data_IF_577191404667
#
_entry.id   IF_577191404667
#
_cell.length_a   1.000
_cell.length_b   1.000
_cell.length_c   1.000
_cell.angle_alpha   90.00
_cell.angle_beta   90.00
_cell.angle_gamma   90.00
#
_symmetry.space_group_name_H-M   'P 1'
#
loop_
_entity.id
_entity.type
_entity.pdbx_description
1 polymer ?
#
# COMPACT_ATOMS: atom_id res chain seq x y z
N UNK A 1 -20.84 -6.79 -40.17
CA UNK A 1 -21.55 -7.88 -40.01
C UNK A 1 -21.49 -8.71 -39.35
N UNK A 2 -21.75 -8.97 -38.25
CA UNK A 2 -21.48 -9.95 -36.93
C UNK A 2 -23.06 -10.73 -36.66
N UNK A 3 -23.36 -11.80 -37.41
CA UNK A 3 -24.38 -12.57 -37.29
C UNK A 3 -24.68 -13.01 -36.08
N UNK A 4 -25.55 -13.10 -35.06
CA UNK A 4 -25.86 -13.57 -33.62
C UNK A 4 -26.07 -15.14 -34.70
N UNK A 5 -25.52 -15.85 -33.51
CA UNK A 5 -25.86 -17.30 -33.28
C UNK A 5 -26.76 -17.55 -32.52
N UNK A 6 -28.08 -18.16 -33.51
CA UNK A 6 -29.14 -18.04 -32.67
C UNK A 6 -29.06 -19.42 -31.59
N UNK A 7 -29.37 -19.12 -30.15
CA UNK A 7 -29.48 -20.17 -29.11
C UNK A 7 -30.21 -20.70 -29.63
N UNK A 8 -30.37 -21.82 -29.58
CA UNK A 8 -31.02 -23.00 -29.32
C UNK A 8 -31.47 -23.53 -28.21
N UNK A 9 -32.08 -23.70 -27.76
CA UNK A 9 -33.05 -24.40 -26.79
C UNK A 9 -32.81 -25.88 -26.66
N UNK A 10 -32.04 -26.38 -25.36
CA UNK A 10 -31.66 -27.93 -24.91
C UNK A 10 -33.13 -28.31 -24.70
N UNK A 11 -33.35 -29.00 -25.87
CA UNK A 11 -34.44 -29.82 -26.26
C UNK A 11 -34.47 -31.23 -25.12
N UNK A 12 -34.72 -31.03 -23.57
CA UNK A 12 -34.90 -31.93 -22.86
C UNK A 12 -35.83 -33.21 -23.30
N UNK A 13 -35.72 -34.42 -23.75
CA UNK A 13 -36.49 -35.48 -24.39
C UNK A 13 -37.58 -35.84 -22.56
N UNK A 14 -38.95 -36.15 -23.42
CA UNK A 14 -39.52 -36.43 -22.15
C UNK A 14 -39.89 -37.64 -21.69
N UNK A 15 -38.74 -38.86 -22.36
CA UNK A 15 -38.45 -39.30 -21.76
C UNK A 15 -37.20 -39.42 -21.20
N UNK A 16 -36.37 -38.58 -20.95
CA UNK A 16 -35.28 -38.31 -19.96
C UNK A 16 -36.31 -37.73 -18.68
N UNK A 17 -36.67 -36.58 -18.81
CA UNK A 17 -37.63 -36.22 -17.53
C UNK A 17 -38.78 -37.17 -16.93
N UNK A 18 -38.85 -38.37 -17.16
CA UNK A 18 -39.81 -39.42 -16.79
C UNK A 18 -38.77 -40.63 -16.20
N UNK A 19 -37.61 -40.52 -16.50
CA UNK A 19 -36.28 -41.42 -15.95
C UNK A 19 -35.97 -40.81 -14.70
N UNK A 20 -35.73 -39.27 -15.06
CA UNK A 20 -34.98 -39.11 -14.12
C UNK A 20 -35.66 -38.50 -12.55
N UNK A 21 -37.25 -38.11 -13.16
CA UNK A 21 -38.50 -37.92 -11.58
C UNK A 21 -38.36 -39.40 -11.01
N UNK A 22 -38.83 -40.36 -12.25
CA UNK A 22 -38.47 -42.10 -11.44
C UNK A 22 -37.07 -42.41 -10.87
N UNK A 23 -36.18 -42.63 -11.30
CA UNK A 23 -34.76 -42.30 -10.22
C UNK A 23 -34.92 -41.87 -8.84
N UNK A 24 -34.80 -40.36 -9.15
CA UNK A 24 -35.19 -39.66 -7.36
C UNK A 24 -36.16 -39.82 -6.45
N UNK A 25 -37.02 -40.27 -7.49
CA UNK A 25 -38.62 -41.33 -6.78
C UNK A 25 -37.80 -42.15 -5.63
N UNK A 26 -36.72 -43.39 -6.50
CA UNK A 26 -36.34 -44.75 -6.07
C UNK A 26 -35.62 -44.89 -5.12
N UNK A 27 -34.27 -44.21 -5.55
CA UNK A 27 -33.34 -44.18 -4.81
C UNK A 27 -32.75 -42.66 -4.15
N UNK A 28 -33.28 -41.17 -4.07
CA UNK A 28 -33.68 -39.97 -3.67
C UNK A 28 -32.75 -39.08 -4.38
N UNK A 29 -33.69 -37.66 -4.28
CA UNK A 29 -33.15 -36.56 -5.42
C UNK A 29 -31.73 -36.50 -5.09
N UNK A 30 -31.50 -36.52 -3.84
CA UNK A 30 -30.08 -36.10 -3.30
C UNK A 30 -29.15 -37.15 -4.21
N UNK A 31 -29.12 -38.19 -4.46
CA UNK A 31 -28.21 -39.14 -4.80
C UNK A 31 -28.31 -38.84 -6.24
N UNK A 32 -29.09 -38.89 -6.85
CA UNK A 32 -29.23 -38.70 -8.28
C UNK A 32 -28.76 -37.50 -9.18
N UNK A 33 -29.33 -36.49 -8.42
CA UNK A 33 -29.05 -34.71 -8.68
C UNK A 33 -27.79 -33.86 -8.15
N UNK A 34 -27.30 -34.70 -7.03
CA UNK A 34 -25.77 -34.30 -6.72
C UNK A 34 -24.72 -33.89 -7.79
N UNK A 35 -24.30 -35.16 -8.47
CA UNK A 35 -23.29 -35.06 -9.58
C UNK A 35 -23.69 -34.08 -10.62
N UNK A 36 -24.89 -34.45 -11.45
CA UNK A 36 -25.03 -33.48 -12.41
C UNK A 36 -24.47 -32.25 -11.92
N UNK A 37 -25.46 -31.73 -11.12
CA UNK A 37 -25.61 -30.23 -10.13
C UNK A 37 -24.11 -29.38 -10.15
N UNK A 38 -23.31 -30.36 -9.49
CA UNK A 38 -21.92 -30.02 -9.17
C UNK A 38 -21.27 -30.24 -10.58
N UNK A 39 -21.14 -31.16 -11.75
CA UNK A 39 -20.53 -30.83 -12.73
C UNK A 39 -21.07 -29.52 -13.47
N UNK A 40 -22.39 -29.09 -13.29
CA UNK A 40 -23.22 -28.08 -13.96
C UNK A 40 -22.85 -26.61 -13.49
N UNK A 41 -22.43 -26.69 -12.10
CA UNK A 41 -22.06 -25.60 -11.56
C UNK A 41 -20.16 -25.61 -11.57
N UNK A 42 -19.67 -26.45 -11.20
CA UNK A 42 -18.22 -26.54 -11.63
C UNK A 42 -17.34 -26.22 -12.92
N UNK A 43 -18.53 -26.56 -14.34
CA UNK A 43 -18.30 -25.96 -15.61
C UNK A 43 -18.27 -24.22 -15.91
N UNK A 44 -19.32 -24.24 -15.01
CA UNK A 44 -19.80 -22.83 -14.94
C UNK A 44 -18.68 -21.54 -14.41
N UNK A 45 -18.24 -22.40 -13.21
CA UNK A 45 -17.06 -22.07 -12.15
C UNK A 45 -15.74 -21.43 -13.50
N UNK A 46 -15.50 -23.07 -14.15
CA UNK A 46 -14.22 -23.17 -14.60
C UNK A 46 -14.43 -21.98 -16.25
N UNK A 47 -15.49 -21.82 -16.73
CA UNK A 47 -15.32 -20.70 -17.45
C UNK A 47 -15.14 -19.69 -17.23
N UNK A 48 -16.30 -18.84 -16.03
CA UNK A 48 -15.87 -17.64 -15.40
C UNK A 48 -14.61 -17.17 -14.96
N UNK A 49 -13.45 -18.89 -14.87
CA UNK A 49 -12.00 -18.59 -14.15
C UNK A 49 -11.42 -18.52 -15.34
N UNK A 50 -11.84 -19.30 -16.46
CA UNK A 50 -10.89 -19.21 -17.48
C UNK A 50 -11.26 -17.45 -18.57
N UNK A 51 -12.06 -17.21 -18.32
CA UNK A 51 -12.56 -15.86 -18.76
C UNK A 51 -11.87 -14.54 -18.44
N UNK A 52 -11.80 -15.25 -16.78
CA UNK A 52 -11.04 -13.64 -15.83
C UNK A 52 -9.31 -14.58 -16.23
N UNK A 53 -8.55 -15.50 -16.34
CA UNK A 53 -7.81 -15.66 -16.77
C UNK A 53 -7.17 -15.33 -18.65
N UNK A 54 -8.23 -15.24 -19.42
CA UNK A 54 -7.79 -14.67 -20.31
C UNK A 54 -8.18 -12.77 -20.30
N UNK A 55 -8.91 -12.81 -19.67
CA UNK A 55 -8.94 -10.70 -19.20
C UNK A 55 -7.37 -10.82 -18.85
N UNK A 56 -6.94 -10.89 -17.41
CA UNK A 56 -5.64 -10.97 -17.25
C UNK A 56 -4.63 -11.02 -18.36
N UNK A 57 -4.63 -12.33 -18.85
CA UNK A 57 -3.50 -12.07 -19.58
C UNK A 57 -3.74 -11.02 -21.50
N UNK A 58 -4.77 -10.73 -21.82
CA UNK A 58 -5.00 -9.85 -22.29
C UNK A 58 -4.36 -8.44 -22.06
N UNK A 59 -4.79 -8.16 -20.56
CA UNK A 59 -4.15 -6.89 -20.23
C UNK A 59 -2.71 -7.15 -19.90
N UNK A 60 -2.05 -8.26 -19.29
CA UNK A 60 -1.06 -8.31 -19.87
C UNK A 60 -0.03 -7.80 -20.49
N UNK A 61 -0.57 -8.47 -22.19
CA UNK A 61 -0.23 -8.80 -23.02
C UNK A 61 -0.37 -6.93 -23.27
N UNK A 62 -1.51 -6.41 -23.34
CA UNK A 62 -1.41 -5.01 -23.37
C UNK A 62 -0.18 -4.16 -22.91
N UNK A 63 -0.15 -4.17 -21.67
CA UNK A 63 0.61 -2.97 -20.87
C UNK A 63 2.34 -3.86 -21.76
N UNK A 64 2.62 -5.07 -21.78
CA UNK A 64 3.73 -5.47 -22.52
C UNK A 64 4.24 -4.72 -23.91
N UNK A 65 2.78 -4.62 -24.47
CA UNK A 65 3.05 -4.14 -25.99
C UNK A 65 3.23 -2.48 -25.93
N UNK A 66 1.83 -1.56 -25.20
CA UNK A 66 2.54 -0.21 -24.57
C UNK A 66 3.91 -0.32 -24.25
N UNK A 67 4.67 -0.59 -23.11
CA UNK A 67 5.64 -0.59 -22.62
C UNK A 67 6.80 -0.95 -23.81
N UNK A 68 6.83 -1.70 -24.35
CA UNK A 68 7.63 -1.68 -26.00
C UNK A 68 7.52 -0.72 -26.57
N UNK A 69 6.75 0.44 -26.93
CA UNK A 69 6.79 1.24 -27.98
C UNK A 69 6.44 2.50 -26.90
N UNK A 70 6.30 2.78 -25.84
CA UNK A 70 6.32 4.01 -25.22
C UNK A 70 7.78 3.81 -24.02
N UNK A 71 8.22 3.41 -23.71
CA UNK A 71 9.32 3.21 -22.80
C UNK A 71 10.70 2.97 -23.56
N UNK A 72 11.31 3.10 -23.17
CA UNK A 72 13.15 2.95 -23.83
C UNK A 72 13.38 1.57 -23.16
N UNK A 73 14.08 1.14 -23.74
CA UNK A 73 14.66 -0.90 -23.36
C UNK A 73 15.17 -0.34 -22.19
N UNK A 74 16.02 0.51 -21.47
CA UNK A 74 16.74 0.83 -20.09
C UNK A 74 15.65 1.15 -19.31
N UNK A 75 14.64 2.09 -19.46
CA UNK A 75 13.15 2.03 -18.55
C UNK A 75 12.67 0.42 -18.59
N UNK A 76 12.60 -0.02 -19.73
CA UNK A 76 11.77 -1.24 -19.39
C UNK A 76 12.37 -2.31 -18.54
N UNK A 77 13.75 -2.22 -18.28
CA UNK A 77 14.22 -2.89 -17.90
C UNK A 77 14.24 -3.03 -16.20
N UNK A 78 14.37 -1.20 -16.14
CA UNK A 78 14.17 -0.79 -15.02
C UNK A 78 12.67 -1.20 -13.88
N UNK A 79 11.72 -1.09 -14.87
CA UNK A 79 10.11 -1.62 -14.63
C UNK A 79 10.51 -3.40 -14.20
N UNK A 80 11.15 -4.00 -14.95
CA UNK A 80 10.79 -5.80 -14.86
C UNK A 80 11.97 -6.10 -13.58
N UNK A 81 12.81 -4.58 -12.98
CA UNK A 81 13.84 -4.77 -11.80
C UNK A 81 13.12 -4.50 -10.51
N UNK A 82 11.99 -3.56 -10.82
CA UNK A 82 10.61 -3.37 -9.39
C UNK A 82 9.89 -3.94 -9.35
N UNK A 83 9.51 -5.45 -10.79
CA UNK A 83 8.57 -6.28 -10.41
C UNK A 83 8.89 -7.28 -9.89
N UNK A 84 10.17 -7.67 -10.56
CA UNK A 84 11.33 -8.72 -9.54
C UNK A 84 11.85 -8.65 -8.33
N UNK A 85 11.39 -7.02 -7.38
CA UNK A 85 12.17 -7.22 -6.46
C UNK A 85 11.47 -8.37 -5.34
N UNK A 86 12.34 -9.20 -4.61
CA UNK A 86 11.49 -9.32 -3.08
C UNK A 86 11.90 -9.07 -1.79
N UNK A 87 12.31 -7.85 -1.85
CA UNK A 87 12.37 -7.48 -0.86
C UNK A 87 12.36 -5.95 -0.68
N UNK A 88 12.15 -5.10 -0.05
CA UNK A 88 12.23 -3.83 -0.16
C UNK A 88 13.52 -2.83 -0.57
N UNK A 89 14.52 -3.93 0.05
CA UNK A 89 15.90 -2.59 -0.51
C UNK A 89 15.99 -2.76 -1.51
N UNK A 90 15.96 -4.24 -2.44
CA UNK A 90 16.05 -4.09 -3.80
C UNK A 90 14.57 -3.04 -4.87
N UNK A 91 13.56 -2.98 -4.25
CA UNK A 91 12.78 -2.95 -4.73
C UNK A 91 13.17 -0.85 -4.32
N UNK A 92 13.23 -0.70 -3.53
CA UNK A 92 14.02 1.20 -3.40
C UNK A 92 14.83 1.29 -4.18
N UNK A 93 15.96 0.44 -4.18
CA UNK A 93 17.29 0.61 -4.96
C UNK A 93 16.44 0.77 -6.77
N UNK A 94 15.46 -0.19 -7.38
CA UNK A 94 15.38 -0.03 -8.25
C UNK A 94 14.89 1.44 -8.41
N UNK A 95 14.06 1.73 -7.78
CA UNK A 95 12.77 2.60 -7.74
C UNK A 95 13.71 4.05 -7.79
N UNK A 96 14.71 4.01 -7.12
CA UNK A 96 15.72 5.23 -7.32
C UNK A 96 16.49 5.35 -8.66
N UNK A 97 16.56 4.29 -9.52
CA UNK A 97 17.07 4.40 -10.45
C UNK A 97 16.11 4.83 -11.78
N UNK A 98 14.56 4.36 -11.38
CA UNK A 98 13.76 4.99 -11.99
C UNK A 98 13.60 6.35 -12.26
N UNK A 99 13.58 7.04 -10.83
CA UNK A 99 13.65 8.35 -10.48
C UNK A 99 14.99 9.25 -10.85
N UNK A 100 15.90 8.71 -11.69
CA UNK A 100 17.17 9.29 -12.09
C UNK A 100 16.84 9.98 -13.58
N UNK A 101 15.81 9.34 -14.03
CA UNK A 101 15.26 9.73 -15.31
C UNK A 101 15.65 11.92 -15.23
N UNK A 102 16.12 12.13 -16.56
CA UNK A 102 16.41 13.77 -16.66
C UNK A 102 14.82 14.33 -16.25
N UNK A 103 13.81 14.30 -16.85
CA UNK A 103 12.56 14.51 -16.49
C UNK A 103 12.22 14.90 -14.96
N UNK A 104 12.32 13.31 -14.26
CA UNK A 104 12.19 13.01 -12.70
C UNK A 104 12.62 14.03 -11.90
N UNK A 105 14.12 14.02 -11.95
CA UNK A 105 15.49 14.66 -11.56
C UNK A 105 15.09 16.19 -11.59
N UNK A 106 14.74 16.82 -13.02
CA UNK A 106 14.38 18.38 -13.02
C UNK A 106 12.91 18.35 -12.16
N UNK A 107 12.09 17.62 -12.22
CA UNK A 107 10.71 18.18 -11.38
C UNK A 107 10.60 17.97 -10.31
N UNK A 108 11.94 16.75 -9.61
CA UNK A 108 11.95 16.74 -8.35
C UNK A 108 13.17 18.33 -7.16
N UNK A 109 13.91 18.66 -8.54
CA UNK A 109 14.86 19.43 -8.36
C UNK A 109 13.54 21.52 -8.22
N UNK A 110 12.81 21.50 -8.78
CA UNK A 110 11.75 22.09 -9.08
C UNK A 110 10.81 22.14 -7.45
N UNK A 111 11.41 23.45 -6.58
CA UNK A 111 10.55 23.70 -5.54
C UNK A 111 8.83 24.27 -5.30
N UNK A 112 8.69 24.95 -6.90
CA UNK A 112 7.36 25.37 -6.60
C UNK A 112 6.53 24.24 -7.25
N UNK A 113 5.23 23.92 -7.01
CA UNK A 113 4.04 22.97 -7.38
C UNK A 113 3.04 23.43 -7.08
N UNK A 114 1.50 23.70 -8.18
CA UNK A 114 0.25 23.86 -7.68
C UNK A 114 0.15 22.99 -6.36
N UNK A 115 -0.03 22.15 -6.06
CA UNK A 115 -0.32 21.54 -4.54
C UNK A 115 -0.18 21.49 -3.59
N UNK A 116 1.36 22.18 -3.37
CA UNK A 116 1.69 22.40 -1.68
C UNK A 116 1.93 23.93 -1.92
N UNK A 117 2.33 24.56 -0.97
CA UNK A 117 3.15 26.02 -0.43
C UNK A 117 4.40 25.91 -0.36
N UNK A 118 5.17 26.24 -1.13
CA UNK A 118 7.01 25.52 -1.46
C UNK A 118 7.24 26.74 -0.41
N UNK A 119 6.68 28.26 -0.40
CA UNK A 119 7.49 28.95 0.26
C UNK A 119 7.14 29.24 1.70
N UNK A 120 6.26 28.48 1.89
CA UNK A 120 5.68 27.86 3.46
C UNK A 120 6.87 26.95 4.37
N UNK A 121 6.81 26.06 2.92
CA UNK A 121 8.14 24.92 3.60
C UNK A 121 9.61 25.29 4.20
N UNK A 122 10.01 25.86 2.76
CA UNK A 122 11.18 26.72 2.87
C UNK A 122 11.17 27.61 4.18
N UNK A 123 10.33 28.62 4.30
CA UNK A 123 10.65 29.09 5.42
C UNK A 123 10.50 28.42 6.69
N UNK A 124 9.46 27.67 6.75
CA UNK A 124 9.85 26.66 8.11
C UNK A 124 10.90 25.62 8.29
N UNK A 125 11.08 25.19 6.62
CA UNK A 125 13.09 24.33 6.62
C UNK A 125 14.23 24.99 7.19
N UNK A 126 13.98 26.61 7.11
CA UNK A 126 15.10 27.50 7.46
C UNK A 126 14.89 27.89 8.72
N UNK A 127 14.22 28.03 8.94
CA UNK A 127 13.44 28.39 10.65
C UNK A 127 13.77 26.85 11.31
N UNK A 128 13.81 25.74 11.44
CA UNK A 128 13.71 24.25 12.06
C UNK A 128 15.25 24.63 12.23
N UNK A 129 16.16 24.65 11.33
CA UNK A 129 17.37 24.60 10.36
C UNK A 129 18.34 25.50 11.52
N UNK A 130 17.84 26.71 11.96
CA UNK A 130 18.56 27.93 12.35
C UNK A 130 18.26 27.47 14.20
N UNK A 131 17.51 27.01 14.27
CA UNK A 131 16.42 26.50 15.64
C UNK A 131 17.87 25.49 16.12
N UNK A 132 18.13 24.12 15.27
CA UNK A 132 18.84 22.88 15.61
C UNK A 132 20.12 23.13 15.39
N UNK A 133 20.57 24.17 15.11
CA UNK A 133 22.30 24.82 15.05
C UNK A 133 22.62 25.38 16.09
N UNK A 134 22.24 26.39 16.58
CA UNK A 134 22.19 27.47 16.93
C UNK A 134 20.95 27.63 18.36
N UNK A 135 20.04 27.50 18.39
CA UNK A 135 18.72 28.18 19.07
C UNK A 135 18.92 27.26 20.55
N UNK A 136 17.98 27.68 21.29
CA UNK A 136 18.01 27.37 22.42
C UNK A 136 16.37 26.10 22.47
N UNK A 137 16.19 25.28 23.85
CA UNK A 137 15.71 24.35 23.85
C UNK A 137 14.06 25.31 23.27
N UNK A 138 14.17 26.58 23.54
CA UNK A 138 12.84 27.04 23.91
C UNK A 138 12.49 26.90 21.93
N UNK A 139 13.24 27.77 21.40
CA UNK A 139 12.88 28.27 20.08
C UNK A 139 13.12 26.71 19.24
N UNK A 140 13.90 25.73 19.54
CA UNK A 140 13.83 24.68 18.54
C UNK A 140 12.31 24.21 19.05
N UNK A 141 11.75 24.15 20.37
CA UNK A 141 9.74 23.13 20.46
C UNK A 141 9.64 24.67 19.74
N UNK A 142 9.64 25.79 19.71
CA UNK A 142 8.52 26.42 18.97
C UNK A 142 8.91 26.76 17.38
N UNK A 143 9.71 26.38 16.70
CA UNK A 143 9.93 26.08 15.85
C UNK A 143 9.22 24.71 15.28
N UNK A 144 9.44 23.39 15.75
CA UNK A 144 8.80 22.43 15.86
C UNK A 144 7.56 22.42 15.92
N UNK A 145 6.78 23.55 16.77
CA UNK A 145 5.73 23.59 17.06
C UNK A 145 4.57 23.83 16.13
N UNK A 146 4.98 25.01 15.01
CA UNK A 146 4.81 25.65 14.06
C UNK A 146 4.80 24.80 12.97
N UNK A 147 5.58 23.18 13.10
CA UNK A 147 5.62 22.42 11.75
C UNK A 147 5.03 21.28 11.56
N UNK A 148 4.40 20.95 12.96
CA UNK A 148 3.87 19.94 13.59
C UNK A 148 2.31 20.16 13.64
N UNK A 149 1.68 20.36 12.25
CA UNK A 149 0.12 20.35 11.86
C UNK A 149 -0.34 19.75 10.72
N UNK A 150 -1.11 19.67 10.54
CA UNK A 150 -2.18 18.17 9.54
C UNK A 150 -2.09 19.06 8.44
N UNK A 151 -1.90 18.27 7.66
CA UNK A 151 -1.85 18.76 6.02
C UNK A 151 -0.45 20.27 6.05
N UNK A 152 0.62 19.80 6.54
CA UNK A 152 1.49 21.42 6.58
C UNK A 152 1.41 21.87 4.90
N UNK A 153 1.15 22.99 4.88
CA UNK A 153 1.54 23.36 3.69
C UNK A 153 0.96 22.69 2.44
N UNK A 154 0.42 21.50 2.64
CA UNK A 154 -0.38 20.46 1.46
C UNK A 154 0.69 19.56 1.28
N UNK A 155 1.81 19.16 1.85
CA UNK A 155 3.12 18.56 1.40
C UNK A 155 2.72 16.80 1.31
N UNK A 156 1.09 16.69 2.13
CA UNK A 156 0.42 15.36 1.59
C UNK A 156 -0.43 14.87 0.88
N UNK A 157 -0.24 15.87 -0.39
CA UNK A 157 -0.76 16.05 -1.59
C UNK A 157 -0.69 14.38 -2.70
N UNK A 158 -1.54 13.39 -2.92
CA UNK A 158 -1.09 12.10 -3.81
C UNK A 158 -0.30 12.58 -4.96
N UNK A 159 -0.58 13.24 -5.50
CA UNK A 159 -0.03 14.22 -7.05
C UNK A 159 1.48 14.32 -6.75
N UNK A 160 2.10 14.35 -5.54
CA UNK A 160 3.49 14.75 -5.20
C UNK A 160 4.31 13.41 -4.67
N UNK A 161 3.18 12.51 -4.82
CA UNK A 161 4.31 11.30 -5.08
C UNK A 161 3.64 10.24 -6.20
N UNK A 162 2.83 10.22 -6.76
CA UNK A 162 2.45 9.35 -7.56
C UNK A 162 3.57 9.91 -9.43
N UNK A 163 4.37 11.01 -8.96
CA UNK A 163 5.86 10.88 -10.25
C UNK A 163 7.28 9.75 -10.05
N UNK A 164 7.08 10.12 -8.73
CA UNK A 164 8.38 8.92 -7.94
C UNK A 164 8.18 8.05 -7.94
N UNK A 165 8.87 7.10 -7.91
CA UNK A 165 9.11 5.48 -7.20
C UNK A 165 9.48 5.20 -5.42
N UNK A 166 10.42 6.27 -5.55
CA UNK A 166 11.24 5.83 -4.51
C UNK A 166 10.45 7.64 -3.42
N UNK A 167 11.03 8.62 -3.92
CA UNK A 167 11.05 9.87 -3.38
C UNK A 167 9.21 10.50 -3.67
N UNK A 168 9.75 11.93 -3.50
CA UNK A 168 9.14 13.11 -3.72
C UNK A 168 10.04 14.29 -4.32
N UNK A 169 9.21 15.66 -4.22
CA UNK A 169 10.44 16.79 -4.33
C UNK A 169 10.99 17.01 -3.47
N UNK A 170 12.36 17.47 -3.63
CA UNK A 170 13.80 17.49 -2.69
C UNK A 170 13.45 18.54 -1.79
N UNK A 171 12.34 19.51 -1.66
CA UNK A 171 11.85 20.64 -1.04
C UNK A 171 11.63 19.28 0.45
N UNK A 172 10.60 18.88 0.01
CA UNK A 172 9.15 18.54 0.86
C UNK A 172 10.94 17.32 1.61
N UNK A 173 11.09 16.33 1.34
CA UNK A 173 11.90 15.07 1.86
C UNK A 173 12.85 15.83 2.57
N UNK A 174 13.77 17.04 2.03
CA UNK A 174 14.54 17.95 3.33
C UNK A 174 13.82 18.78 4.24
N UNK A 175 12.36 18.90 4.43
CA UNK A 175 11.78 19.28 4.98
C UNK A 175 11.65 18.57 6.42
N UNK A 176 10.77 17.15 5.82
CA UNK A 176 10.60 15.87 6.23
C UNK A 176 11.95 15.53 7.06
N UNK A 177 13.58 15.12 6.71
CA UNK A 177 14.56 14.92 7.02
C UNK A 177 14.75 15.83 8.16
N UNK A 178 14.45 17.52 8.14
CA UNK A 178 14.93 18.36 8.95
C UNK A 178 13.73 18.40 10.42
N UNK A 179 12.40 17.95 10.06
CA UNK A 179 11.75 17.54 11.22
C UNK A 179 12.68 16.51 12.53
N UNK A 180 13.24 15.36 11.46
CA UNK A 180 13.38 14.32 12.51
C UNK A 180 14.10 15.18 12.97
N UNK A 181 15.45 15.10 12.27
CA UNK A 181 16.61 16.08 12.88
C UNK A 181 16.25 16.85 13.90
N UNK A 182 15.41 17.49 13.94
CA UNK A 182 14.85 18.65 15.11
C UNK A 182 14.53 18.01 16.04
N UNK A 183 13.35 17.06 15.91
CA UNK A 183 13.01 15.68 16.66
C UNK A 183 14.00 14.96 18.36
N UNK A 184 15.15 14.56 17.35
CA UNK A 184 15.83 13.85 17.73
C UNK A 184 16.85 15.19 17.97
N UNK A 185 17.49 16.19 17.69
CA UNK A 185 17.95 17.53 18.51
C UNK A 185 17.61 18.03 20.08
N UNK A 186 16.19 17.95 19.89
CA UNK A 186 15.41 18.04 20.60
C UNK A 186 15.09 17.24 22.04
N UNK A 187 15.03 15.97 21.83
CA UNK A 187 15.48 14.75 22.59
C UNK A 187 16.68 14.57 23.29
N UNK A 188 17.98 14.94 22.64
CA UNK A 188 19.43 14.67 23.41
C UNK A 188 19.71 15.71 24.19
N UNK A 189 19.24 17.57 23.62
CA UNK A 189 19.53 18.16 25.03
C UNK A 189 18.56 18.05 26.11
N UNK A 190 17.30 17.92 25.71
CA UNK A 190 16.23 17.53 26.91
C UNK A 190 16.94 15.94 28.00
N UNK A 191 17.83 15.04 27.73
CA UNK A 191 18.43 14.49 28.17
C UNK A 191 19.69 14.92 28.89
N UNK A 192 20.23 16.19 28.55
CA UNK A 192 21.83 16.69 28.88
C UNK A 192 20.96 17.18 29.89
N UNK A 193 20.92 18.35 29.22
CA UNK A 193 20.12 19.97 30.49
C UNK A 193 18.86 20.24 30.18
N UNK A 194 17.85 19.41 29.95
CA UNK A 194 16.40 19.58 30.18
C UNK A 194 15.68 19.78 31.68
N UNK A 195 15.73 21.01 32.05
CA UNK A 195 14.85 21.10 33.33
C UNK A 195 13.76 21.08 33.36
N UNK A 196 12.46 20.63 34.18
CA UNK A 196 11.40 19.70 34.19
C UNK A 196 10.39 21.04 33.72
N UNK A 197 10.38 22.40 33.59
CA UNK A 197 9.53 22.97 32.74
C UNK A 197 9.56 22.83 31.17
N UNK A 198 11.03 22.51 30.52
CA UNK A 198 11.29 22.58 29.15
C UNK A 198 10.55 21.05 28.97
N UNK A 199 11.37 19.80 29.70
CA UNK A 199 10.36 18.58 29.60
C UNK A 199 9.07 18.47 28.83
N UNK A 200 8.50 19.17 30.41
CA UNK A 200 6.93 19.06 30.47
C UNK A 200 6.25 19.85 28.92
N UNK A 201 6.70 20.58 28.37
CA UNK A 201 6.41 21.80 26.87
C UNK A 201 6.82 20.57 26.22
N UNK A 202 7.73 20.30 26.11
CA UNK A 202 8.17 19.11 25.04
C UNK A 202 7.06 17.90 24.91
N UNK A 203 7.11 17.36 26.27
CA UNK A 203 5.56 16.66 26.40
C UNK A 203 4.28 17.01 25.66
N UNK A 204 4.24 18.10 26.08
CA UNK A 204 2.73 18.43 25.81
C UNK A 204 2.93 18.88 23.76
N UNK A 205 3.92 19.48 23.79
CA UNK A 205 4.01 18.90 21.76
C UNK A 205 4.46 17.59 21.62
N UNK A 206 4.76 16.79 21.81
CA UNK A 206 4.58 15.42 21.58
C UNK A 206 3.04 14.59 21.64
N UNK A 207 2.59 14.89 22.84
CA UNK A 207 0.90 14.83 22.59
C UNK A 207 -0.04 15.29 22.08
N UNK A 208 0.33 16.80 21.51
CA UNK A 208 -0.62 17.75 20.60
C UNK A 208 -0.35 17.04 18.99
N UNK A 209 1.57 16.66 18.66
CA UNK A 209 1.58 15.78 17.60
C UNK A 209 0.81 14.76 17.33
N UNK A 210 1.07 14.13 18.54
CA UNK A 210 -0.30 12.47 18.16
C UNK A 210 -1.00 12.65 18.10
N UNK A 211 -2.26 13.46 18.45
CA UNK A 211 -3.21 14.13 18.24
C UNK A 211 -3.68 14.40 16.88
N UNK A 212 -2.69 15.32 16.53
CA UNK A 212 -3.05 15.93 15.20
C UNK A 212 -2.52 14.98 13.77
N UNK A 213 -1.16 13.96 14.40
CA UNK A 213 -1.03 13.00 12.87
C UNK A 213 -1.91 11.78 13.59
N UNK A 214 -2.43 11.43 14.39
CA UNK A 214 -3.18 10.33 14.60
C UNK A 214 -2.01 9.23 15.41
N UNK A 215 -2.94 8.00 15.14
CA UNK A 215 -2.39 6.93 15.24
C UNK A 215 -2.56 6.32 14.12
N UNK A 216 -1.35 5.54 12.65
CA UNK A 216 -1.01 4.97 11.82
C UNK A 216 -1.91 3.48 12.77
N UNK A 217 -2.87 3.24 11.32
CA UNK A 217 -3.72 2.07 11.49
C UNK A 217 -3.75 1.17 10.06
N UNK A 218 -2.90 -0.11 10.24
CA UNK A 218 -3.00 -1.18 9.02
C UNK A 218 -4.69 -1.90 8.98
N UNK A 219 -5.55 -1.26 7.93
CA UNK A 219 -6.90 -1.69 7.64
C UNK A 219 -6.43 -2.36 6.84
N UNK A 220 -7.06 -3.82 7.04
CA UNK A 220 -7.01 -5.03 5.80
C UNK A 220 -8.55 -5.50 5.36
N UNK A 221 -8.57 -5.24 3.82
CA UNK A 221 -9.68 -5.33 3.52
C UNK A 221 -9.69 -6.77 3.25
N UNK A 222 -10.96 -7.19 3.34
CA UNK A 222 -11.67 -8.36 2.78
C UNK A 222 -11.89 -8.60 1.16
N UNK A 223 -11.65 -10.34 1.08
CA UNK A 223 -11.17 -9.91 -0.77
C UNK A 223 -11.14 -11.67 -1.18
N UNK A 224 -12.13 -12.33 -0.10
CA UNK A 224 -11.17 -13.72 -0.60
C UNK A 224 -10.08 -14.25 -0.46
N UNK A 225 -9.69 -14.93 -1.21
CA UNK A 225 -8.10 -15.46 -1.87
C UNK A 225 -7.19 -14.32 -1.80
N UNK A 226 -7.90 -13.07 -2.05
CA UNK A 226 -6.94 -12.03 -2.39
C UNK A 226 -6.40 -11.34 -1.41
N UNK A 227 -6.74 -11.99 -0.14
CA UNK A 227 -6.20 -11.48 1.17
C UNK A 227 -5.29 -11.89 1.68
N UNK A 228 -4.49 -13.17 0.65
CA UNK A 228 -3.06 -13.42 1.18
C UNK A 228 -2.22 -12.34 0.64
N UNK A 229 -2.61 -11.03 0.32
CA UNK A 229 -1.29 -10.22 -0.62
C UNK A 229 -1.27 -9.30 0.87
N UNK A 230 -2.17 -9.33 1.90
CA UNK A 230 -1.82 -8.70 3.11
C UNK A 230 -0.91 -9.25 4.16
N UNK A 231 -0.64 -10.60 3.68
CA UNK A 231 0.86 -11.46 4.64
C UNK A 231 1.45 -10.58 4.32
N UNK A 232 2.02 -10.56 3.16
CA UNK A 232 3.19 -9.56 2.12
C UNK A 232 3.60 -8.10 2.52
N UNK A 233 2.42 -7.68 2.35
CA UNK A 233 2.29 -6.48 3.08
C UNK A 233 2.24 -6.35 4.79
N UNK A 234 2.07 -7.13 5.87
CA UNK A 234 2.47 -6.90 7.03
C UNK A 234 3.98 -7.87 7.04
N UNK A 235 4.48 -8.68 6.26
CA UNK A 235 6.02 -9.13 6.06
C UNK A 235 6.64 -7.92 6.17
N UNK A 236 6.32 -7.27 5.04
CA UNK A 236 7.21 -6.00 4.83
C UNK A 236 7.48 -4.92 5.72
N UNK A 237 6.37 -4.65 6.49
CA UNK A 237 6.00 -3.57 7.05
C UNK A 237 7.35 -4.09 8.64
N UNK A 238 6.47 -5.24 9.11
CA UNK A 238 7.26 -6.07 10.06
C UNK A 238 9.02 -5.75 9.72
N UNK A 239 9.66 -6.60 8.93
CA UNK A 239 10.86 -6.60 8.49
C UNK A 239 11.33 -5.13 8.70
N UNK A 240 10.74 -3.89 8.53
CA UNK A 240 11.42 -2.43 8.73
C UNK A 240 10.87 -1.52 10.23
N UNK A 241 10.26 -2.75 10.81
CA UNK A 241 10.09 -2.19 11.89
C UNK A 241 8.39 -1.29 11.75
N UNK A 242 7.93 -1.23 10.78
CA UNK A 242 6.80 -0.65 10.29
C UNK A 242 5.51 -0.66 10.68
N UNK A 243 4.85 -2.13 11.36
CA UNK A 243 3.73 -2.40 11.77
C UNK A 243 3.28 -1.90 12.52
N UNK A 244 1.93 -1.12 12.08
CA UNK A 244 2.05 -0.65 13.16
C UNK A 244 0.91 -1.27 14.20
N UNK A 245 0.76 -0.56 15.64
CA UNK A 245 0.00 -1.44 16.72
C UNK A 245 -0.90 -1.33 16.84
N UNK A 246 -1.81 -0.63 15.94
CA UNK A 246 -3.54 -0.59 15.59
C UNK A 246 -3.73 -1.28 14.20
N UNK A 247 -4.62 -2.86 13.87
CA UNK A 247 -4.49 -3.47 12.90
C UNK A 247 -6.14 -3.77 12.83
N UNK A 248 -7.00 -3.26 12.08
CA UNK A 248 -8.03 -3.78 12.00
C UNK A 248 -8.30 -4.64 10.31
N UNK A 249 -9.38 -5.62 10.29
CA UNK A 249 -9.76 -6.06 9.39
C UNK A 249 -11.04 -6.62 8.95
N UNK A 250 -11.54 -6.76 7.83
CA UNK A 250 -12.79 -7.21 7.53
C UNK A 250 -12.75 -8.73 6.85
N UNK A 251 -13.83 -8.95 6.97
CA UNK A 251 -13.99 -10.98 6.39
C UNK A 251 -12.30 -11.39 6.20
N UNK A 252 -11.97 -12.22 5.39
CA UNK A 252 -10.81 -12.40 5.09
C UNK A 252 -9.37 -12.06 5.60
N UNK A 253 -9.60 -10.75 5.81
CA UNK A 253 -8.58 -9.83 6.44
C UNK A 253 -8.68 -9.22 7.93
N UNK A 254 -9.93 -9.72 8.52
CA UNK A 254 -9.98 -9.96 10.11
C UNK A 254 -9.37 -11.04 10.62
N UNK A 255 -9.06 -12.22 9.46
CA UNK A 255 -8.54 -13.22 10.43
C UNK A 255 -6.70 -13.04 9.97
N UNK A 256 -6.49 -12.32 8.86
CA UNK A 256 -5.14 -11.78 9.24
C UNK A 256 -4.73 -10.93 9.80
N UNK A 257 -5.46 -9.91 10.11
CA UNK A 257 -5.41 -9.04 11.22
C UNK A 257 -5.66 -10.11 12.80
N UNK A 258 -6.64 -10.56 13.09
CA UNK A 258 -6.45 -11.79 14.12
C UNK A 258 -5.39 -11.82 14.20
N UNK A 259 -4.90 -12.83 13.36
CA UNK A 259 -3.15 -13.54 13.41
C UNK A 259 -2.11 -12.29 13.99
N UNK A 260 -2.32 -10.84 12.64
CA UNK A 260 -1.28 -10.51 13.48
C UNK A 260 -1.42 -9.66 14.53
N UNK A 261 -2.61 -9.38 15.51
CA UNK A 261 -2.65 -9.28 16.84
C UNK A 261 -2.69 -10.19 17.94
N UNK A 262 -2.41 -11.33 17.13
CA UNK A 262 -2.56 -12.54 18.29
C UNK A 262 -1.27 -13.05 18.44
N UNK A 263 0.17 -12.59 18.36
CA UNK A 263 1.47 -12.98 17.91
C UNK A 263 2.29 -11.71 18.43
N UNK A 264 3.43 -11.87 19.15
CA UNK A 264 4.65 -11.14 19.15
C UNK A 264 5.49 -11.27 17.72
N UNK A 265 6.29 -9.71 17.75
CA UNK A 265 6.91 -10.04 16.38
C UNK A 265 8.10 -11.15 16.52
N UNK A 266 8.59 -11.56 16.99
CA UNK A 266 9.08 -12.40 16.97
C UNK A 266 8.61 -13.80 16.16
N UNK A 267 7.53 -13.77 16.89
CA UNK A 267 6.45 -14.99 16.36
C UNK A 267 5.51 -14.99 15.17
N UNK A 268 5.58 -13.60 14.54
CA UNK A 268 5.47 -13.25 13.28
C UNK A 268 6.60 -13.54 12.51
N UNK A 269 7.70 -13.15 12.59
CA UNK A 269 8.85 -13.38 12.04
C UNK A 269 9.23 -14.77 11.41
N UNK A 270 8.83 -15.84 12.12
CA UNK A 270 8.23 -17.07 12.10
C UNK A 270 7.19 -17.61 11.54
N UNK A 271 6.37 -16.97 11.75
CA UNK A 271 4.62 -17.15 10.89
C UNK A 271 4.96 -16.74 9.81
N UNK A 272 5.59 -15.59 9.14
CA UNK A 272 5.10 -14.92 8.15
C UNK A 272 6.28 -15.42 6.96
N UNK A 273 7.26 -16.25 7.16
CA UNK A 273 8.46 -16.56 6.41
C UNK A 273 7.82 -17.34 4.86
N UNK A 274 8.07 -17.07 4.07
CA UNK A 274 7.72 -17.48 2.67
C UNK A 274 7.89 -19.10 2.76
N UNK A 275 7.34 -20.06 2.52
CA UNK A 275 7.58 -21.80 2.02
C UNK A 275 8.43 -21.73 0.63
#
# INVERSE_FOLDING_TARGET
>A
MLGFLPFTPFTISASTVVVVVGLCGLLGSHRVLRWPLLLVAGAHIAVALCAVAALVATLAAWDALVARFRLGRAESKLFQRLDAATSRADFLEAAKQCDESAAVTAWRAVAEHPRYNAGIVMSALSRLRAARVGGSIEELHDALAHCVRKSFAGIDDEELYSRCHAGTKRLIESYVDEVVAALGALQTRLSDDGEAPALDKARALLWRSRRVFGRTCLALSGGGGLANFSWGVARALLDEGLLPSLICGTSAGAVVAAALCCHTERELDSLLQPE
#
